data_IF_354407224462
#
_entry.id   IF_354407224462
#
_cell.length_a   1.000
_cell.length_b   1.000
_cell.length_c   1.000
_cell.angle_alpha   90.00
_cell.angle_beta   90.00
_cell.angle_gamma   90.00
#
_symmetry.space_group_name_H-M   'P 1'
#
loop_
_entity.id
_entity.type
_entity.pdbx_description
1 polymer ?
#
# COMPACT_ATOMS: atom_id res chain seq x y z
N UNK A 1 -28.13 18.07 -8.85
CA UNK A 1 -27.01 17.23 -8.87
C UNK A 1 -27.14 16.58 -8.23
N UNK A 2 -26.45 14.78 -8.84
CA UNK A 2 -26.57 14.05 -8.37
C UNK A 2 -25.34 13.39 -7.38
N UNK A 3 -25.14 12.80 -6.59
CA UNK A 3 -23.71 12.23 -6.34
C UNK A 3 -22.87 11.34 -7.35
N UNK A 4 -23.61 10.72 -8.48
CA UNK A 4 -23.77 10.09 -9.51
C UNK A 4 -22.95 11.00 -10.64
N UNK A 5 -23.64 11.84 -10.44
CA UNK A 5 -23.36 13.10 -11.62
C UNK A 5 -22.14 13.96 -11.51
N UNK A 6 -22.37 14.04 -10.09
CA UNK A 6 -20.59 14.39 -9.61
C UNK A 6 -19.65 14.19 -10.16
N UNK A 7 -19.87 12.51 -9.69
CA UNK A 7 -18.60 11.53 -9.48
C UNK A 7 -18.43 11.43 -11.32
N UNK A 8 -19.18 11.47 -12.12
CA UNK A 8 -19.28 11.47 -13.80
C UNK A 8 -18.25 12.57 -14.04
N UNK A 9 -18.52 14.31 -13.75
CA UNK A 9 -18.31 15.17 -14.13
C UNK A 9 -16.74 15.20 -13.98
N UNK A 10 -16.01 14.80 -13.12
CA UNK A 10 -14.92 14.50 -12.35
C UNK A 10 -14.08 13.66 -12.90
N UNK A 11 -14.42 12.29 -13.64
CA UNK A 11 -13.67 11.28 -13.96
C UNK A 11 -13.53 10.56 -12.39
N UNK A 12 -14.14 10.49 -11.09
CA UNK A 12 -13.99 10.22 -10.38
C UNK A 12 -13.23 8.58 -10.32
N UNK A 13 -13.50 7.86 -11.04
CA UNK A 13 -12.98 6.29 -11.45
C UNK A 13 -11.89 6.41 -11.89
N UNK A 14 -11.11 7.49 -12.05
CA UNK A 14 -9.75 6.97 -12.91
C UNK A 14 -8.81 7.96 -11.95
N UNK A 15 -9.63 9.31 -10.63
CA UNK A 15 -8.74 9.86 -9.59
C UNK A 15 -8.57 8.48 -8.54
N UNK A 16 -9.51 8.05 -8.62
CA UNK A 16 -9.54 6.84 -7.57
C UNK A 16 -7.91 5.67 -8.10
N UNK A 17 -8.42 5.15 -9.26
CA UNK A 17 -7.17 4.54 -9.58
C UNK A 17 -6.00 5.03 -9.72
N UNK A 18 -5.63 5.92 -10.06
CA UNK A 18 -4.37 6.96 -9.85
C UNK A 18 -4.58 6.86 -8.59
N UNK A 19 -4.73 7.50 -7.44
CA UNK A 19 -4.86 7.27 -5.83
C UNK A 19 -4.29 6.39 -5.39
N UNK A 20 -4.66 5.03 -6.24
CA UNK A 20 -4.43 3.51 -5.75
C UNK A 20 -3.19 3.29 -6.39
N UNK A 21 -2.73 3.93 -7.26
CA UNK A 21 -1.41 3.45 -7.69
C UNK A 21 -0.27 4.47 -7.08
N UNK A 22 -0.55 5.97 -6.51
CA UNK A 22 0.13 6.36 -5.64
C UNK A 22 0.72 5.62 -4.39
N UNK A 23 -0.51 4.97 -3.81
CA UNK A 23 -0.49 4.10 -2.72
C UNK A 23 0.18 3.18 -2.44
N UNK A 24 0.35 2.60 -4.15
CA UNK A 24 1.95 1.77 -3.91
C UNK A 24 3.05 2.36 -4.12
N UNK A 25 3.04 2.92 -4.91
CA UNK A 25 4.37 3.64 -5.38
C UNK A 25 4.71 4.93 -4.10
N UNK A 26 4.23 5.03 -2.67
CA UNK A 26 4.23 6.20 -1.64
C UNK A 26 5.32 4.80 -1.08
N UNK A 27 5.24 3.46 -1.00
CA UNK A 27 5.82 2.46 0.08
C UNK A 27 7.56 2.25 -0.71
N UNK A 28 7.04 2.15 -1.72
CA UNK A 28 8.36 1.91 -3.12
C UNK A 28 9.68 2.75 -2.41
N UNK A 29 9.53 3.66 -2.27
CA UNK A 29 11.61 4.39 -1.47
C UNK A 29 11.82 3.78 -0.54
N UNK A 30 10.69 3.67 0.23
CA UNK A 30 11.73 2.89 1.41
C UNK A 30 11.59 1.42 1.60
N UNK A 31 11.57 0.89 0.91
CA UNK A 31 11.55 -0.94 0.53
C UNK A 31 13.13 -0.37 -0.35
N UNK A 32 13.24 0.22 -1.13
CA UNK A 32 14.33 0.93 -2.15
C UNK A 32 15.56 1.25 -0.77
N UNK A 33 14.96 2.17 -0.40
CA UNK A 33 16.05 2.63 0.35
C UNK A 33 16.60 1.78 1.81
N UNK A 34 15.35 0.87 2.26
CA UNK A 34 16.53 -0.01 2.81
C UNK A 34 17.53 -1.60 2.29
N UNK A 35 17.12 -1.48 1.29
CA UNK A 35 18.29 -2.28 0.49
C UNK A 35 19.16 -1.47 0.35
N UNK A 36 19.13 -0.34 -0.45
CA UNK A 36 20.44 0.72 -0.81
C UNK A 36 20.83 0.94 0.44
N UNK A 37 20.64 1.04 1.60
CA UNK A 37 21.31 1.43 2.73
C UNK A 37 21.85 0.33 3.80
N UNK A 38 20.99 -0.69 4.00
CA UNK A 38 20.72 -1.51 4.79
C UNK A 38 20.84 -1.10 6.26
N UNK A 39 20.50 0.21 6.42
CA UNK A 39 20.03 1.23 7.38
C UNK A 39 18.77 0.29 7.42
N UNK A 40 18.40 -0.25 9.52
CA UNK A 40 16.79 -0.45 9.82
C UNK A 40 16.66 0.64 11.21
N UNK A 41 17.81 1.42 11.15
CA UNK A 41 17.37 2.43 12.29
C UNK A 41 16.16 3.78 11.96
N UNK A 42 15.33 3.89 12.42
CA UNK A 42 13.94 4.85 12.68
C UNK A 42 13.20 4.04 12.09
N UNK A 43 13.41 2.61 11.66
CA UNK A 43 12.14 1.98 10.16
C UNK A 43 11.21 1.30 12.02
N UNK A 44 9.74 1.63 11.90
CA UNK A 44 9.23 1.29 13.04
C UNK A 44 8.30 0.02 12.76
N UNK A 45 9.08 -1.19 12.68
CA UNK A 45 7.97 -2.22 12.26
C UNK A 45 6.37 -2.53 12.53
N UNK A 46 6.13 -1.87 13.81
CA UNK A 46 4.64 -1.90 14.39
C UNK A 46 3.84 -1.09 13.25
N UNK A 47 4.57 -0.02 13.31
CA UNK A 47 3.32 0.79 12.13
C UNK A 47 3.62 0.10 10.79
N UNK A 48 4.51 -0.59 10.02
CA UNK A 48 3.99 -1.10 8.90
C UNK A 48 3.30 -2.38 9.20
N UNK A 49 3.75 -2.87 10.21
CA UNK A 49 3.08 -3.91 10.28
C UNK A 49 1.31 -3.68 10.51
N UNK A 50 0.93 -2.54 11.18
CA UNK A 50 -0.28 -2.13 11.07
C UNK A 50 -1.17 -1.58 9.75
N UNK A 51 0.02 -0.96 8.93
CA UNK A 51 -0.05 -0.61 7.56
C UNK A 51 -0.61 -2.15 6.98
N UNK A 52 0.04 -3.12 6.56
CA UNK A 52 0.11 -4.11 6.25
C UNK A 52 -1.44 -4.55 7.20
N UNK A 53 -1.47 -4.99 7.90
CA UNK A 53 -2.66 -5.40 8.50
C UNK A 53 -3.92 -4.46 8.11
N UNK A 54 -3.94 -3.16 7.32
CA UNK A 54 -4.58 -2.18 7.10
C UNK A 54 -5.37 -2.29 5.92
N UNK A 55 -4.25 -2.47 4.64
CA UNK A 55 -4.12 -2.90 3.42
C UNK A 55 -4.62 -4.22 3.22
N UNK A 56 -4.37 -4.96 4.10
CA UNK A 56 -5.04 -6.57 3.62
C UNK A 56 -6.54 -6.55 4.02
N UNK A 57 -6.90 -5.70 4.89
CA UNK A 57 -8.42 -5.72 5.50
C UNK A 57 -8.97 -5.31 4.06
N UNK A 58 -8.66 -3.72 3.77
CA UNK A 58 -9.29 -3.17 2.58
C UNK A 58 -8.79 -4.28 1.06
N UNK A 59 -7.72 -4.41 1.20
CA UNK A 59 -8.18 -5.19 -0.31
C UNK A 59 -9.25 -6.71 -0.33
N UNK A 60 -9.48 -7.05 1.20
CA UNK A 60 -10.55 -8.09 1.07
C UNK A 60 -11.53 -7.12 1.06
N UNK A 61 -11.90 -6.15 1.56
CA UNK A 61 -12.79 -5.53 1.13
C UNK A 61 -13.51 -4.95 -0.30
N UNK A 62 -12.35 -4.70 -0.93
CA UNK A 62 -12.45 -4.51 -2.45
C UNK A 62 -13.11 -6.15 -3.06
N UNK A 63 -12.02 -7.13 -2.75
CA UNK A 63 -12.73 -8.76 -3.22
C UNK A 63 -13.98 -9.14 -2.89
N UNK A 64 -14.77 -8.48 -1.44
CA UNK A 64 -15.92 -9.05 -1.16
C UNK A 64 -17.23 -7.90 -2.19
N UNK A 65 -16.58 -6.85 -2.23
CA UNK A 65 -17.28 -5.73 -3.10
C UNK A 65 -17.20 -5.90 -4.50
N UNK A 66 -16.19 -6.66 -5.08
CA UNK A 66 -15.69 -6.93 -6.16
C UNK A 66 -15.59 -5.37 -7.07
N UNK A 67 -15.07 -4.63 -6.23
CA UNK A 67 -14.26 -3.59 -6.42
C UNK A 67 -12.56 -3.84 -6.81
N UNK A 68 -12.33 -4.18 -8.08
CA UNK A 68 -10.81 -4.07 -8.65
C UNK A 68 -9.69 -3.40 -8.54
N UNK A 69 -10.62 -1.78 -8.21
CA UNK A 69 -9.34 -0.95 -7.89
C UNK A 69 -8.81 -1.06 -6.42
N UNK A 70 -9.54 -1.22 -5.29
CA UNK A 70 -9.46 -1.20 -3.84
C UNK A 70 -8.67 -2.84 -3.83
N UNK A 71 -9.43 -3.87 -4.68
CA UNK A 71 -8.53 -5.29 -4.50
C UNK A 71 -6.79 -5.27 -4.95
N UNK A 72 -6.50 -4.72 -5.83
CA UNK A 72 -5.40 -4.73 -6.73
C UNK A 72 -4.50 -3.76 -6.03
N UNK A 73 -5.05 -2.37 -5.67
CA UNK A 73 -4.07 -1.44 -5.42
C UNK A 73 -3.54 -1.36 -4.39
N UNK A 74 -4.33 -2.13 -3.42
CA UNK A 74 -4.01 -1.73 -1.37
C UNK A 74 -3.80 -3.40 -1.35
N UNK A 75 -3.93 -3.98 -2.21
CA UNK A 75 -3.14 -5.44 -2.33
C UNK A 75 -1.93 -5.42 -2.66
N UNK A 76 -1.68 -4.93 -3.31
CA UNK A 76 -0.06 -4.67 -4.27
C UNK A 76 0.74 -3.82 -3.16
N UNK A 77 0.44 -2.79 -2.68
CA UNK A 77 0.82 -2.18 -1.24
C UNK A 77 0.84 -2.55 -0.10
N UNK A 78 -0.13 -3.97 -0.05
CA UNK A 78 0.06 -4.71 1.30
C UNK A 78 1.50 -5.45 0.84
N UNK A 79 1.21 -6.42 0.14
CA UNK A 79 2.72 -7.39 -0.81
C UNK A 79 4.07 -6.41 -0.64
N UNK A 80 3.88 -5.28 -0.65
CA UNK A 80 5.30 -4.66 -0.88
C UNK A 80 5.49 -3.64 0.54
N UNK A 81 4.47 -3.58 1.63
CA UNK A 81 4.80 -3.19 2.90
C UNK A 81 4.99 -4.68 3.58
N UNK A 82 4.44 -5.76 3.37
CA UNK A 82 4.96 -7.21 4.14
C UNK A 82 6.79 -7.49 3.20
N UNK A 83 6.81 -7.04 2.32
CA UNK A 83 8.33 -7.25 1.71
C UNK A 83 9.40 -6.17 2.57
N UNK A 84 9.12 -5.26 3.41
CA UNK A 84 9.38 -3.83 3.83
C UNK A 84 9.74 -4.49 4.99
N UNK A 85 8.87 -5.26 5.61
CA UNK A 85 8.96 -6.05 6.86
C UNK A 85 10.30 -6.99 7.04
N UNK A 86 9.69 -8.06 6.09
CA UNK A 86 10.76 -9.09 6.29
C UNK A 86 12.08 -8.51 5.71
N UNK A 87 12.34 -7.63 4.95
CA UNK A 87 13.68 -7.09 4.63
C UNK A 87 14.07 -6.25 5.64
N UNK A 88 13.93 -6.05 6.50
CA UNK A 88 14.12 -4.90 7.66
C UNK A 88 14.10 -6.14 8.89
N UNK A 89 13.41 -7.34 8.79
CA UNK A 89 13.97 -8.04 9.92
C UNK A 89 14.93 -8.99 9.42
N UNK A 90 15.56 -9.51 8.47
CA UNK A 90 16.65 -10.36 7.75
C UNK A 90 17.69 -9.11 7.89
N UNK A 91 17.59 -7.95 7.89
CA UNK A 91 18.66 -7.12 8.08
C UNK A 91 19.04 -6.70 9.01
N UNK A 92 18.16 -6.79 10.62
CA UNK A 92 18.30 -6.96 11.63
C UNK A 92 19.06 -8.22 12.32
N UNK A 93 18.52 -9.35 11.95
CA UNK A 93 19.23 -10.44 12.18
C UNK A 93 20.80 -10.53 12.18
N UNK A 94 20.87 -10.14 10.55
CA UNK A 94 22.25 -10.21 9.76
C UNK A 94 23.60 -9.21 10.21
N UNK A 95 22.92 -8.16 10.62
CA UNK A 95 24.09 -7.66 11.06
C UNK A 95 23.70 -7.15 12.64
#
# INVERSE_FOLDING_TARGET
MTREEFAARIHWSWIIWFLGIVNIVAVLPQFAQLWLTRKTEGLSLTMFTLIFLVQVAYSLQGFFRRDAMLMWTVGLAGILSLATIFSALFMRYFN
#
